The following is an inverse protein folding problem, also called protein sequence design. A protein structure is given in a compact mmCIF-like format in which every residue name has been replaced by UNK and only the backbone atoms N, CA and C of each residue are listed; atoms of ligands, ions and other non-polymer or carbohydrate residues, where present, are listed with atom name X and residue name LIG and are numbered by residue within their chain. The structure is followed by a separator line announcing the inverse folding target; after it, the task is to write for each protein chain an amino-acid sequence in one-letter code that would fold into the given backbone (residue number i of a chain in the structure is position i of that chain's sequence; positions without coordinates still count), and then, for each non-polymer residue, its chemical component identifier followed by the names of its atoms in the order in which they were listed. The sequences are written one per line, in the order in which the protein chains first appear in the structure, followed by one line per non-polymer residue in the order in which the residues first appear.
data_IF_095955550489
#
_entry.id   IF_095955550489
#
_cell.length_a   1.000
_cell.length_b   1.000
_cell.length_c   1.000
_cell.angle_alpha   90.00
_cell.angle_beta   90.00
_cell.angle_gamma   90.00
#
_symmetry.space_group_name_H-M   'P 1'
#
loop_
_entity.id
_entity.type
_entity.pdbx_description
1 polymer ?
#
# COMPACT_ATOMS: atom_id res chain seq x y z
N UNK A 1 -17.88 -5.33 -16.28
CA UNK A 1 -17.14 -5.86 -14.96
C UNK A 1 -16.24 -4.93 -13.98
N UNK A 2 -16.94 -4.73 -13.04
CA UNK A 2 -16.52 -4.07 -11.94
C UNK A 2 -15.26 -4.23 -11.54
N UNK A 3 -14.21 -3.34 -11.54
CA UNK A 3 -12.55 -3.81 -11.21
C UNK A 3 -12.70 -4.07 -9.91
N UNK A 4 -12.48 -5.13 -9.16
CA UNK A 4 -11.85 -5.91 -8.05
C UNK A 4 -11.01 -4.47 -7.22
N UNK A 5 -10.67 -4.48 -5.31
CA UNK A 5 -9.39 -3.87 -5.23
C UNK A 5 -8.58 -4.19 -5.63
N UNK A 6 -8.13 -5.52 -5.97
CA UNK A 6 -6.86 -5.88 -6.30
C UNK A 6 -6.37 -5.16 -7.70
N UNK A 7 -7.06 -5.24 -8.55
CA UNK A 7 -7.42 -4.69 -9.47
C UNK A 7 -7.14 -2.85 -9.57
N UNK A 8 -7.80 -2.82 -8.93
CA UNK A 8 -7.56 -0.89 -8.54
C UNK A 8 -6.16 -0.71 -7.94
N UNK A 9 -5.81 -1.64 -7.48
CA UNK A 9 -4.58 -1.13 -6.98
C UNK A 9 -3.37 -1.60 -7.52
N UNK A 10 -3.59 -1.83 -9.16
CA UNK A 10 -2.66 -2.19 -9.60
C UNK A 10 -2.28 -3.89 -10.07
N UNK A 11 -2.89 -4.80 -9.17
CA UNK A 11 -2.34 -5.97 -8.86
C UNK A 11 -2.74 -7.12 -10.20
N UNK A 12 -1.71 -7.23 -11.23
CA UNK A 12 -2.12 -8.02 -12.47
C UNK A 12 -1.92 -9.30 -12.24
N UNK A 13 -2.47 -10.63 -13.05
CA UNK A 13 -2.06 -11.70 -13.17
C UNK A 13 -0.95 -11.98 -13.49
N UNK A 14 -0.30 -13.16 -12.61
CA UNK A 14 1.19 -13.81 -12.76
C UNK A 14 1.98 -12.60 -11.84
N UNK A 15 1.99 -11.96 -11.30
CA UNK A 15 2.77 -10.77 -10.82
C UNK A 15 2.64 -11.30 -9.36
N UNK A 16 3.87 -10.72 -8.70
CA UNK A 16 4.13 -10.45 -7.06
C UNK A 16 3.32 -9.38 -6.56
N UNK A 17 2.72 -10.04 -5.50
CA UNK A 17 2.67 -8.72 -4.34
C UNK A 17 3.20 -9.24 -3.16
N UNK A 18 4.48 -7.75 -2.69
CA UNK A 18 5.06 -8.21 -1.22
C UNK A 18 4.02 -7.07 -0.60
N UNK A 19 3.63 -8.06 0.56
CA UNK A 19 3.13 -7.60 1.41
C UNK A 19 4.14 -7.13 3.16
N UNK A 20 4.11 -5.41 2.88
CA UNK A 20 4.17 -5.31 4.52
C UNK A 20 3.47 -5.94 5.75
N UNK A 21 4.10 -5.46 6.71
CA UNK A 21 3.36 -5.77 8.19
C UNK A 21 1.65 -5.75 7.92
N UNK A 22 0.70 -6.18 8.53
CA UNK A 22 -0.74 -6.30 8.14
C UNK A 22 -1.11 -7.34 8.86
N UNK A 23 -2.32 -7.61 9.03
CA UNK A 23 -3.53 -8.57 9.65
C UNK A 23 -4.06 -8.95 8.77
N UNK A 24 -4.52 -10.75 8.66
CA UNK A 24 -5.23 -11.55 7.76
C UNK A 24 -6.52 -10.35 7.20
N UNK A 25 -7.04 -9.64 8.25
CA UNK A 25 -8.32 -8.61 7.73
C UNK A 25 -8.43 -7.85 7.00
N UNK A 26 -6.76 -7.16 7.03
CA UNK A 26 -6.23 -6.14 6.16
C UNK A 26 -6.15 -6.75 4.71
N UNK A 27 -5.40 -7.83 4.80
CA UNK A 27 -5.48 -8.28 3.23
C UNK A 27 -6.35 -8.81 2.76
N UNK A 28 -7.67 -9.74 3.35
CA UNK A 28 -8.87 -9.63 3.01
C UNK A 28 -9.73 -8.30 2.04
N UNK A 29 -9.32 -7.12 2.26
CA UNK A 29 -9.55 -5.71 1.64
C UNK A 29 -9.30 -5.82 0.39
N UNK A 30 -8.15 -6.60 -0.11
CA UNK A 30 -7.48 -6.67 -1.43
C UNK A 30 -8.49 -7.84 -2.21
N UNK A 31 -8.97 -8.79 -1.46
CA UNK A 31 -9.07 -9.55 -2.13
C UNK A 31 -10.62 -9.61 -2.98
N UNK A 32 -10.54 -10.45 -4.08
CA UNK A 32 -9.61 -11.10 -4.61
C UNK A 32 -8.37 -10.89 -5.38
N UNK A 33 -7.51 -11.62 -5.49
CA UNK A 33 -6.54 -11.29 -6.51
C UNK A 33 -6.51 -11.62 -7.47
N UNK A 34 -5.74 -11.71 -8.61
CA UNK A 34 -5.92 -11.87 -9.53
C UNK A 34 -5.37 -13.10 -10.20
N UNK A 35 -5.16 -14.04 -11.00
CA UNK A 35 -4.92 -15.48 -11.39
C UNK A 35 -3.43 -15.42 -10.96
N UNK A 36 -2.84 -16.19 -10.77
CA UNK A 36 -1.28 -16.72 -10.69
C UNK A 36 -0.78 -15.61 -9.87
N UNK A 37 -1.06 -14.76 -8.91
CA UNK A 37 -0.47 -13.94 -8.02
C UNK A 37 0.29 -14.72 -6.93
N UNK A 38 1.73 -14.32 -6.86
CA UNK A 38 2.12 -14.83 -5.77
C UNK A 38 2.52 -13.65 -4.60
N UNK A 39 1.92 -14.44 -3.64
CA UNK A 39 1.65 -13.33 -2.44
C UNK A 39 3.33 -13.53 -1.41
N UNK A 40 4.05 -12.63 -1.34
CA UNK A 40 5.18 -12.75 -0.26
C UNK A 40 4.60 -11.72 1.10
N UNK A 41 5.40 -12.01 1.65
CA UNK A 41 5.27 -11.79 3.36
C UNK A 41 6.53 -11.17 3.60
N UNK A 42 6.38 -9.74 3.84
CA UNK A 42 7.71 -8.77 4.47
C UNK A 42 7.74 -7.95 3.23
N UNK A 43 8.61 -6.63 3.48
CA UNK A 43 9.21 -6.30 2.05
C UNK A 43 10.74 -5.70 2.56
N UNK A 44 11.36 -7.28 2.18
CA UNK A 44 13.07 -7.04 2.60
C UNK A 44 13.53 -6.78 1.03
N UNK A 45 12.93 -6.92 0.17
CA UNK A 45 13.88 -6.77 -0.94
C UNK A 45 12.94 -5.56 -1.77
N UNK A 46 13.40 -5.28 -2.80
CA UNK A 46 12.78 -4.27 -4.33
C UNK A 46 11.93 -5.71 -5.18
N UNK A 47 10.81 -4.90 -5.80
CA UNK A 47 10.52 -5.54 -6.88
C UNK A 47 9.82 -4.39 -8.20
N UNK A 48 9.57 -5.55 -9.43
CA UNK A 48 8.66 -4.65 -10.44
C UNK A 48 7.34 -4.37 -10.08
N UNK A 49 6.62 -4.69 -9.38
CA UNK A 49 5.29 -5.25 -9.26
C UNK A 49 4.79 -4.20 -8.22
N UNK A 50 4.03 -4.87 -7.58
CA UNK A 50 3.39 -4.11 -6.26
C UNK A 50 3.80 -4.41 -4.68
N UNK A 51 3.97 -3.48 -4.16
CA UNK A 51 4.07 -3.30 -2.90
C UNK A 51 2.87 -2.64 -1.99
N UNK A 52 2.14 -3.75 -1.17
CA UNK A 52 0.92 -2.99 -0.61
C UNK A 52 1.12 -3.38 1.48
N UNK A 53 1.25 -2.30 1.80
CA UNK A 53 1.22 -1.92 3.40
C UNK A 53 -0.05 -1.46 3.79
N UNK A 54 0.06 -1.73 5.18
CA UNK A 54 -1.30 -0.86 6.12
C UNK A 54 -0.30 -0.28 7.42
N UNK A 55 -0.95 0.85 7.67
CA UNK A 55 -0.79 1.64 8.81
C UNK A 55 -1.81 2.41 9.46
N UNK A 56 -2.01 2.25 11.13
CA UNK A 56 -3.27 2.55 11.81
C UNK A 56 -3.03 3.91 12.73
N UNK A 57 -1.92 4.25 12.36
CA UNK A 57 -1.39 5.51 13.67
C UNK A 57 -0.02 6.39 12.89
N UNK A 58 0.19 7.38 12.87
CA UNK A 58 1.35 8.18 12.94
C UNK A 58 2.77 7.44 12.81
N UNK A 59 2.61 6.70 14.01
CA UNK A 59 3.72 5.97 15.12
C UNK A 59 3.92 4.32 13.61
N UNK A 60 3.17 4.15 13.31
CA UNK A 60 2.43 2.77 12.93
C UNK A 60 3.71 3.07 11.24
N UNK A 61 3.33 4.43 10.85
CA UNK A 61 3.28 4.81 9.41
C UNK A 61 4.76 5.17 9.06
N UNK A 62 5.50 5.76 10.49
CA UNK A 62 6.67 6.27 10.54
C UNK A 62 7.70 5.21 10.57
N UNK A 63 7.48 4.18 11.13
CA UNK A 63 8.36 2.37 11.72
C UNK A 63 8.22 2.22 10.05
N UNK A 64 7.23 1.98 9.51
CA UNK A 64 6.97 1.28 8.20
C UNK A 64 7.71 1.86 7.09
N UNK A 65 7.96 3.41 7.09
CA UNK A 65 8.20 4.18 5.77
C UNK A 65 10.09 4.53 6.23
N UNK A 66 10.25 4.15 7.30
CA UNK A 66 11.79 3.82 7.51
C UNK A 66 12.12 2.86 7.06
N UNK A 67 11.61 1.49 7.39
CA UNK A 67 11.67 0.56 6.83
C UNK A 67 11.79 -0.02 5.73
N UNK A 68 10.66 0.20 5.16
CA UNK A 68 10.03 -0.25 3.90
C UNK A 68 10.85 0.85 2.45
N UNK A 69 10.83 2.00 3.07
CA UNK A 69 11.00 2.78 1.95
C UNK A 69 12.35 2.97 1.01
N UNK A 70 13.90 2.70 2.33
CA UNK A 70 14.54 2.76 0.94
C UNK A 70 15.35 1.57 0.56
N UNK A 71 14.15 0.25 0.81
CA UNK A 71 14.24 -0.86 -0.06
C UNK A 71 13.83 -0.81 -1.66
N UNK A 72 12.50 -0.06 -1.59
CA UNK A 72 11.82 0.05 -3.05
C UNK A 72 12.62 1.15 -3.83
N UNK A 73 12.62 0.68 -4.95
CA UNK A 73 13.27 1.67 -5.84
C UNK A 73 12.31 1.76 -7.51
N UNK A 74 12.20 0.13 -8.22
CA UNK A 74 11.34 0.17 -9.28
C UNK A 74 9.84 -0.41 -9.01
N UNK A 75 9.19 -0.43 -8.10
CA UNK A 75 7.83 -0.97 -8.24
C UNK A 75 6.42 -0.15 -9.13
N UNK A 76 5.74 -0.86 -9.74
CA UNK A 76 4.94 -0.20 -10.61
C UNK A 76 4.20 0.50 -9.92
N UNK A 77 4.22 0.02 -8.29
CA UNK A 77 3.00 0.75 -7.54
C UNK A 77 2.85 0.07 -6.26
N UNK A 78 3.57 1.19 -5.03
CA UNK A 78 3.18 1.27 -3.65
C UNK A 78 2.08 1.81 -3.25
N UNK A 79 1.21 1.10 -2.31
CA UNK A 79 0.30 1.34 -1.93
C UNK A 79 -0.19 1.44 -0.31
N UNK A 80 -0.41 2.35 0.45
CA UNK A 80 -0.33 2.25 1.77
C UNK A 80 -1.74 2.65 2.03
N UNK A 81 -2.29 1.21 3.00
CA UNK A 81 -3.57 1.14 3.44
C UNK A 81 -3.70 2.00 4.67
N UNK A 82 -4.48 3.13 5.19
CA UNK A 82 -5.16 3.61 6.19
C UNK A 82 -6.67 3.49 6.35
N UNK A 83 -7.01 3.70 7.66
CA UNK A 83 -7.91 3.90 8.00
C UNK A 83 -8.76 6.00 7.63
N UNK A 84 -10.05 5.45 6.92
CA UNK A 84 -10.44 6.75 6.34
C UNK A 84 -11.91 7.05 7.83
N UNK A 85 -12.10 8.27 7.30
CA UNK A 85 -12.86 9.42 8.48
C UNK A 85 -12.49 9.67 9.69
N UNK A 86 -11.37 10.00 9.69
CA UNK A 86 -11.51 10.49 11.18
C UNK A 86 -11.26 9.13 12.30
N UNK A 87 -10.84 7.89 12.43
CA UNK A 87 -10.69 7.11 12.50
C UNK A 87 -8.70 6.81 13.38
N UNK A 88 -8.15 7.55 12.85
CA UNK A 88 -7.02 7.52 12.79
C UNK A 88 -6.54 8.71 12.86
N UNK A 89 -5.14 9.01 13.40
CA UNK A 89 -4.46 10.44 13.69
C UNK A 89 -3.45 10.27 12.21
N UNK A 90 -4.23 9.76 11.42
CA UNK A 90 -3.42 9.89 9.65
C UNK A 90 -4.60 9.86 8.79
N UNK A 91 -4.22 10.78 7.59
CA UNK A 91 -4.99 10.68 6.66
C UNK A 91 -4.33 10.93 5.62
N UNK A 92 -4.89 11.01 4.39
CA UNK A 92 -4.13 11.10 2.81
C UNK A 92 -2.96 12.34 2.59
N UNK A 93 -2.88 13.59 3.49
CA UNK A 93 -2.15 14.91 3.32
C UNK A 93 -1.40 14.54 4.80
N UNK A 94 -1.30 13.87 5.57
CA UNK A 94 -0.42 14.03 6.71
C UNK A 94 0.66 12.15 6.27
N UNK A 95 -0.08 11.56 5.13
CA UNK A 95 0.63 10.47 5.06
C UNK A 95 1.55 11.25 3.96
N UNK A 96 0.88 11.88 2.75
CA UNK A 96 1.68 12.45 1.76
C UNK A 96 2.76 13.34 2.11
N UNK A 97 2.63 14.16 3.35
CA UNK A 97 4.06 14.80 4.04
C UNK A 97 5.14 14.03 4.15
N UNK A 98 4.71 13.40 5.09
CA UNK A 98 5.33 11.89 5.57
C UNK A 98 6.39 11.05 4.01
N UNK A 99 5.51 10.71 3.01
CA UNK A 99 6.03 10.01 2.03
C UNK A 99 7.17 10.72 1.45
N UNK A 100 7.25 12.10 1.51
CA UNK A 100 8.28 12.95 0.97
C UNK A 100 9.71 13.38 1.45
N UNK A 101 9.24 13.00 2.64
CA UNK A 101 10.62 12.96 3.38
C UNK A 101 11.55 12.02 2.82
N UNK A 102 11.08 11.04 2.16
CA UNK A 102 11.77 9.93 1.94
C UNK A 102 11.61 10.08 -0.03
N UNK A 103 11.79 10.99 -0.07
CA UNK A 103 11.56 11.47 -1.50
C UNK A 103 10.66 10.47 -2.49
N UNK A 104 9.29 10.39 -2.18
CA UNK A 104 8.25 9.97 -2.60
C UNK A 104 7.00 10.93 -3.10
N UNK A 105 6.06 10.79 -3.52
CA UNK A 105 4.54 11.68 -3.62
C UNK A 105 3.25 10.64 -4.00
N UNK A 106 2.53 11.04 -3.43
CA UNK A 106 1.32 10.87 -3.62
C UNK A 106 0.57 10.97 -5.19
N UNK A 107 -0.23 9.87 -6.05
CA UNK A 107 -0.55 10.14 -7.51
C UNK A 107 -2.15 8.88 -7.22
N UNK A 108 -2.13 8.79 -6.06
CA UNK A 108 -3.82 7.96 -6.61
C UNK A 108 -3.98 7.37 -4.92
N UNK A 109 -5.90 7.62 -4.86
CA UNK A 109 -6.22 7.36 -3.37
C UNK A 109 -7.70 6.06 -3.98
N UNK A 110 -7.55 5.29 -3.16
CA UNK A 110 -8.53 4.68 -3.54
C UNK A 110 -9.32 4.04 -1.94
N UNK A 111 -10.77 4.01 -2.30
CA UNK A 111 -10.96 2.93 -0.87
C UNK A 111 -11.27 1.64 -1.01
N UNK A 112 -10.69 0.86 -0.20
CA UNK A 112 -10.79 -0.05 -0.16
C UNK A 112 -12.01 -1.01 0.31
N UNK A 113 -12.58 -0.06 1.37
CA UNK A 113 -13.92 -0.61 1.80
C UNK A 113 -14.26 0.68 2.46
N UNK A 114 -15.76 0.88 3.57
CA UNK A 114 -16.10 2.00 3.89
C UNK A 114 -15.17 2.49 5.26
N UNK A 115 -14.11 1.66 5.78
CA UNK A 115 -13.38 2.23 6.86
C UNK A 115 -12.09 2.14 6.51
N UNK A 116 -11.70 1.88 5.16
CA UNK A 116 -9.98 1.85 4.71
C UNK A 116 -10.01 2.54 3.66
N UNK A 117 -8.83 3.22 3.05
CA UNK A 117 -8.39 3.94 1.74
C UNK A 117 -7.20 3.66 1.93
N UNK A 118 -6.93 3.78 0.64
CA UNK A 118 -5.45 3.39 0.18
C UNK A 118 -4.57 4.24 -1.08
N UNK A 119 -3.36 4.89 -0.58
CA UNK A 119 -2.76 5.99 -1.03
C UNK A 119 -1.63 5.27 -1.89
N UNK A 120 -1.62 5.51 -3.14
CA UNK A 120 -0.22 5.31 -4.11
C UNK A 120 0.91 6.20 -3.98
N UNK A 121 2.22 5.92 -3.79
CA UNK A 121 3.17 6.31 -3.38
C UNK A 121 3.90 6.03 -4.90
N UNK A 122 4.56 6.91 -5.65
CA UNK A 122 5.64 7.02 -6.92
C UNK A 122 7.03 8.09 -6.33
N UNK A 123 7.83 7.11 -6.82
CA UNK A 123 8.87 8.73 -6.88
C UNK A 123 8.89 9.74 -7.14
N UNK A 124 9.24 10.27 -6.94
CA UNK A 124 8.81 11.71 -7.07
C UNK A 124 9.44 12.70 -7.94
#
# INVERSE_FOLDING_TARGET
MTRTVAEKLQIKPGTEVLFGPSTPQQRALIDPLPEGVTVVNGIDRDTTDVAVMFARSREELDGLLADVMPRLTAPRAVWIGYPKGNRADINRDTIWARVQEFGWTLNGNISLDDEWSSVRAKRA
#
